data_IF_229532816327
#
_entry.id   IF_229532816327
#
_cell.length_a   1.000
_cell.length_b   1.000
_cell.length_c   1.000
_cell.angle_alpha   90.00
_cell.angle_beta   90.00
_cell.angle_gamma   90.00
#
_symmetry.space_group_name_H-M   'P 1'
#
loop_
_entity.id
_entity.type
_entity.pdbx_description
1 polymer ?
#
# COMPACT_ATOMS: atom_id res chain seq x y z
N UNK A 1 -10.65 16.51 11.22
CA UNK A 1 -9.23 17.42 10.67
C UNK A 1 -8.79 17.05 9.71
N UNK A 2 -7.88 17.53 8.83
CA UNK A 2 -6.90 17.41 7.35
C UNK A 2 -6.37 15.78 7.50
N UNK A 3 -6.08 15.83 8.50
CA UNK A 3 -5.57 14.19 8.97
C UNK A 3 -6.63 13.10 8.42
N UNK A 4 -7.93 13.44 9.25
CA UNK A 4 -8.60 11.90 9.18
C UNK A 4 -9.27 11.49 7.91
N UNK A 5 -9.38 12.97 7.26
CA UNK A 5 -9.46 13.14 5.61
C UNK A 5 -8.76 12.41 4.56
N UNK A 6 -7.68 13.05 4.66
CA UNK A 6 -6.89 12.18 4.29
C UNK A 6 -6.56 10.51 4.55
N UNK A 7 -6.61 10.29 5.84
CA UNK A 7 -7.25 9.15 6.24
C UNK A 7 -8.27 8.08 4.89
N UNK A 8 -9.08 8.78 5.47
CA UNK A 8 -10.16 8.10 4.30
C UNK A 8 -9.81 8.26 3.11
N UNK A 9 -9.23 9.33 2.44
CA UNK A 9 -9.12 9.10 0.79
C UNK A 9 -7.69 8.23 0.92
N UNK A 10 -7.11 8.13 1.37
CA UNK A 10 -5.46 7.22 1.31
C UNK A 10 -5.46 5.62 1.66
N UNK A 11 -6.98 5.38 2.83
CA UNK A 11 -6.97 4.19 3.07
C UNK A 11 -7.79 2.97 2.13
N UNK A 12 -8.34 3.49 1.34
CA UNK A 12 -8.97 2.25 -0.03
C UNK A 12 -7.98 1.85 -0.85
N UNK A 13 -6.98 3.76 -1.55
CA UNK A 13 -5.99 3.42 -2.43
C UNK A 13 -5.07 2.41 -1.86
N UNK A 14 -4.36 2.87 -0.53
CA UNK A 14 -4.03 1.82 0.33
C UNK A 14 -4.02 0.73 0.03
N UNK A 15 -5.31 0.30 0.89
CA UNK A 15 -5.68 -1.32 0.82
C UNK A 15 -5.83 -1.95 -0.54
N UNK A 16 -5.86 -1.23 -1.71
CA UNK A 16 -6.03 -1.72 -2.86
C UNK A 16 -4.38 -2.23 -3.61
N UNK A 17 -3.46 -2.05 -3.07
CA UNK A 17 -2.37 -1.66 -3.57
C UNK A 17 -1.48 -2.91 -2.69
N UNK A 18 -1.72 -2.70 -1.16
CA UNK A 18 -1.98 -3.52 0.06
C UNK A 18 -1.99 -5.40 -0.36
N UNK A 19 -3.28 -5.29 -0.78
CA UNK A 19 -3.34 -6.51 -1.36
C UNK A 19 -3.02 -6.70 -2.90
N UNK A 20 -2.39 -6.61 -3.27
CA UNK A 20 -2.03 -6.73 -5.14
C UNK A 20 -0.50 -7.16 -4.63
N UNK A 21 0.46 -6.52 -3.57
CA UNK A 21 1.45 -6.84 -3.08
C UNK A 21 2.29 -7.12 -2.09
N UNK A 22 1.04 -7.28 -0.95
CA UNK A 22 1.45 -7.73 0.08
C UNK A 22 0.78 -8.85 0.57
N UNK A 23 0.23 -9.72 1.87
CA UNK A 23 0.04 -10.65 2.44
C UNK A 23 -0.59 -9.44 3.91
N UNK A 24 -1.95 -9.64 3.52
CA UNK A 24 -2.51 -8.56 4.73
C UNK A 24 -2.25 -9.23 6.26
N UNK A 25 -2.25 -10.49 6.23
CA UNK A 25 -2.36 -10.83 7.81
C UNK A 25 -1.81 -12.93 7.61
N UNK A 26 -1.82 -13.27 8.70
CA UNK A 26 -1.39 -14.49 8.71
C UNK A 26 -1.86 -15.55 7.63
N UNK A 27 -3.08 -15.94 8.23
CA UNK A 27 -3.92 -16.77 7.24
C UNK A 27 -3.79 -16.28 5.58
N UNK A 28 -3.80 -15.20 5.33
CA UNK A 28 -3.86 -15.05 4.02
C UNK A 28 -2.64 -15.76 3.37
N UNK A 29 -1.51 -15.24 4.38
CA UNK A 29 0.25 -15.55 4.32
C UNK A 29 -0.05 -16.79 3.91
N UNK A 30 -0.35 -17.83 4.54
CA UNK A 30 -0.24 -19.19 4.78
C UNK A 30 -0.66 -19.81 3.05
N UNK A 31 -2.01 -18.94 2.60
CA UNK A 31 -2.55 -19.31 1.39
C UNK A 31 -2.17 -18.82 0.55
N UNK A 32 -1.33 -17.70 0.48
CA UNK A 32 -0.45 -17.02 -0.63
C UNK A 32 0.92 -17.51 -1.09
N UNK A 33 1.45 -17.69 -0.32
CA UNK A 33 2.85 -18.26 -0.11
C UNK A 33 3.27 -19.39 -0.58
N UNK A 34 2.08 -20.78 -0.98
CA UNK A 34 2.12 -21.40 -1.75
C UNK A 34 2.20 -21.07 -2.92
N UNK A 35 1.71 -20.52 -3.92
CA UNK A 35 1.00 -19.54 -4.91
C UNK A 35 2.44 -19.13 -5.37
N UNK A 36 3.25 -18.69 -3.95
CA UNK A 36 4.63 -17.87 -4.36
C UNK A 36 5.54 -18.73 -5.03
N UNK A 37 5.41 -19.76 -3.77
CA UNK A 37 6.43 -21.09 -4.09
C UNK A 37 6.30 -21.14 -5.56
N UNK A 38 5.16 -21.45 -5.57
CA UNK A 38 4.84 -22.15 -7.16
C UNK A 38 4.58 -21.69 -8.28
N UNK A 39 5.05 -20.18 -8.54
CA UNK A 39 5.43 -19.55 -9.36
C UNK A 39 7.28 -19.05 -9.22
N UNK A 40 7.78 -19.79 -8.25
CA UNK A 40 9.54 -20.31 -8.51
C UNK A 40 10.09 -19.25 -7.78
N UNK A 41 9.43 -17.94 -6.81
CA UNK A 41 9.92 -16.70 -6.38
C UNK A 41 10.36 -17.27 -4.98
N UNK A 42 10.32 -17.91 -4.32
CA UNK A 42 10.39 -18.37 -2.99
C UNK A 42 12.05 -18.87 -3.03
N UNK A 43 13.01 -18.34 -2.43
CA UNK A 43 14.41 -18.95 -2.78
C UNK A 43 14.70 -18.75 -0.69
N UNK A 44 15.96 -19.33 -0.83
CA UNK A 44 16.41 -19.70 0.30
C UNK A 44 16.67 -18.43 0.84
N UNK A 45 16.91 -17.01 0.05
CA UNK A 45 17.47 -16.10 0.50
C UNK A 45 16.62 -14.95 0.75
N UNK A 46 15.34 -15.94 0.39
CA UNK A 46 13.91 -14.80 0.53
C UNK A 46 13.82 -14.45 2.33
N UNK A 47 13.55 -13.14 2.29
CA UNK A 47 12.96 -12.78 3.94
C UNK A 47 11.92 -12.11 3.38
N UNK A 48 11.06 -12.58 4.88
CA UNK A 48 9.52 -11.93 5.50
C UNK A 48 9.56 -10.80 6.06
N UNK A 49 9.37 -9.87 5.92
CA UNK A 49 9.07 -8.68 6.58
C UNK A 49 7.84 -7.86 7.08
N UNK A 50 7.52 -7.86 7.98
CA UNK A 50 6.38 -6.94 8.26
C UNK A 50 6.11 -6.17 8.81
N UNK A 51 5.56 -5.06 8.34
CA UNK A 51 5.11 -3.85 8.83
C UNK A 51 3.75 -3.36 9.31
N UNK A 52 3.72 -3.18 10.95
CA UNK A 52 2.52 -2.23 11.50
C UNK A 52 2.01 -1.24 11.44
N UNK A 53 0.96 -1.00 10.43
CA UNK A 53 0.55 0.36 9.78
C UNK A 53 -0.52 0.66 10.38
N UNK A 54 -0.21 1.11 11.39
CA UNK A 54 -1.88 1.47 12.43
C UNK A 54 -2.10 3.05 11.97
N UNK A 55 -1.64 3.77 11.22
CA UNK A 55 -1.99 5.50 10.90
C UNK A 55 -1.50 5.68 9.69
N UNK A 56 -1.62 5.42 8.61
CA UNK A 56 -0.96 5.75 6.99
C UNK A 56 -0.70 7.17 6.67
N UNK A 57 -1.47 8.07 7.51
CA UNK A 57 -1.49 9.44 7.20
C UNK A 57 0.00 10.44 8.07
N UNK A 58 0.11 9.49 9.35
CA UNK A 58 1.11 9.71 10.42
C UNK A 58 2.57 9.22 10.05
N UNK A 59 2.17 7.97 9.14
CA UNK A 59 3.52 7.42 8.75
C UNK A 59 4.08 8.07 7.38
N UNK A 60 3.29 8.57 6.76
CA UNK A 60 3.89 9.02 5.73
C UNK A 60 4.05 10.82 5.96
N UNK A 61 5.19 11.49 5.68
CA UNK A 61 5.66 13.05 6.25
C UNK A 61 4.65 13.70 5.39
N UNK A 62 4.23 14.23 6.17
CA UNK A 62 3.04 15.51 5.47
C UNK A 62 3.89 16.32 4.53
N UNK A 63 4.68 16.50 3.89
CA UNK A 63 5.30 16.94 2.79
C UNK A 63 5.37 15.74 1.40
N UNK A 64 5.43 14.71 1.84
CA UNK A 64 5.67 13.42 1.35
C UNK A 64 4.16 13.21 0.58
N UNK A 65 3.21 12.89 1.62
CA UNK A 65 1.81 13.23 1.31
C UNK A 65 1.01 14.16 0.25
N UNK A 66 1.45 15.69 0.61
CA UNK A 66 1.07 16.53 -0.30
C UNK A 66 1.89 16.70 -1.68
N UNK A 67 3.00 15.99 -1.78
CA UNK A 67 3.80 16.16 -3.24
C UNK A 67 2.80 15.07 -4.25
N UNK A 68 2.28 13.84 -3.20
CA UNK A 68 1.85 12.31 -3.87
C UNK A 68 0.84 13.10 -4.22
N UNK A 69 0.01 13.76 -3.84
CA UNK A 69 -1.47 14.12 -3.82
C UNK A 69 -1.66 15.36 -4.76
N UNK A 70 -0.37 16.43 -5.06
CA UNK A 70 -0.12 17.11 -5.99
C UNK A 70 0.08 16.37 -7.59
N UNK A 71 1.21 15.12 -7.47
CA UNK A 71 1.26 14.49 -8.39
C UNK A 71 0.47 13.80 -9.10
N UNK A 72 -0.84 12.70 -8.41
CA UNK A 72 -2.03 12.52 -8.63
C UNK A 72 -2.70 13.58 -9.50
N UNK A 73 -3.27 14.30 -8.55
CA UNK A 73 -3.97 15.39 -8.86
C UNK A 73 -3.69 15.87 -10.49
N UNK A 74 -2.31 16.68 -10.83
CA UNK A 74 -1.73 16.99 -12.09
C UNK A 74 -1.95 15.53 -13.01
N UNK A 75 -1.37 14.54 -12.64
CA UNK A 75 -1.91 13.31 -13.26
C UNK A 75 -3.26 13.05 -14.25
N UNK A 76 -4.05 13.14 -13.12
CA UNK A 76 -5.73 12.87 -13.68
C UNK A 76 -6.31 13.65 -13.43
N UNK A 77 -6.75 15.52 -13.27
CA UNK A 77 -7.06 16.28 -13.34
C UNK A 77 -7.29 17.10 -14.79
N UNK A 78 -5.97 16.28 -15.39
CA UNK A 78 -5.91 16.75 -17.41
C UNK A 78 -6.74 16.04 -17.84
N UNK A 79 -7.12 14.76 -17.63
CA UNK A 79 -8.20 13.60 -18.16
C UNK A 79 -9.85 14.29 -18.02
N UNK A 80 -9.71 15.62 -18.28
CA UNK A 80 -10.79 16.46 -18.16
C UNK A 80 -11.27 17.28 -18.86
N UNK A 81 -10.21 17.16 -20.36
CA UNK A 81 -10.38 17.63 -21.40
C UNK A 81 -10.92 16.76 -22.55
#
# INVERSE_FOLDING_TARGET
GVSHFLDILLRPMFNQVTKATTFINGIDFVRQIENYRNSGHLLPTTLFVTFDITNLYTMIPRHGAIAALQKFLSKHADNRR
#
